data_IF_830870407134
#
_entry.id   IF_830870407134
#
_cell.length_a   1.000
_cell.length_b   1.000
_cell.length_c   1.000
_cell.angle_alpha   90.00
_cell.angle_beta   90.00
_cell.angle_gamma   90.00
#
_symmetry.space_group_name_H-M   'P 1'
#
loop_
_entity.id
_entity.type
_entity.pdbx_description
1 polymer ?
#
# COMPACT_ATOMS: atom_id res chain seq x y z
N UNK A 1 19.85 4.20 14.57
CA UNK A 1 19.63 3.42 15.55
C UNK A 1 20.78 2.58 15.25
N UNK A 2 21.47 2.32 16.34
CA UNK A 2 23.06 1.65 16.16
C UNK A 2 22.61 0.12 15.38
N UNK A 3 23.67 -0.25 14.23
CA UNK A 3 23.74 -1.23 13.67
C UNK A 3 23.29 -2.59 14.51
N UNK A 4 24.19 -3.26 15.57
CA UNK A 4 23.73 -3.80 16.14
C UNK A 4 22.89 -4.35 17.01
N UNK A 5 21.77 -3.40 16.50
CA UNK A 5 20.12 -3.52 16.62
C UNK A 5 19.56 -3.71 16.07
N UNK A 6 20.09 -3.90 14.87
CA UNK A 6 19.23 -3.63 13.20
C UNK A 6 19.01 -5.44 13.35
N UNK A 7 18.23 -6.05 13.34
CA UNK A 7 17.57 -7.28 12.61
C UNK A 7 17.09 -7.26 11.70
N UNK A 8 17.59 -7.93 10.50
CA UNK A 8 16.85 -7.98 9.09
C UNK A 8 15.95 -9.45 8.86
N UNK A 9 14.93 -8.89 8.88
CA UNK A 9 13.97 -10.38 8.78
C UNK A 9 13.67 -10.57 7.13
N UNK A 10 13.81 -11.40 6.45
CA UNK A 10 13.62 -11.66 4.86
C UNK A 10 11.93 -12.28 4.88
N UNK A 11 11.54 -11.14 3.91
CA UNK A 11 9.47 -11.66 3.53
C UNK A 11 9.75 -11.99 2.20
N UNK A 12 8.94 -13.27 1.79
CA UNK A 12 9.08 -13.58 0.41
C UNK A 12 8.12 -13.13 -0.42
N UNK A 13 7.96 -12.92 -1.57
CA UNK A 13 7.16 -12.37 -2.77
C UNK A 13 6.57 -13.36 -3.36
N UNK A 14 7.06 -14.55 -3.05
CA UNK A 14 6.65 -16.17 -4.06
C UNK A 14 5.33 -16.05 -4.07
N UNK A 15 5.12 -16.49 -4.99
CA UNK A 15 3.71 -17.09 -5.57
C UNK A 15 3.02 -18.34 -4.41
N UNK A 16 3.88 -18.99 -3.98
CA UNK A 16 3.45 -20.28 -3.06
C UNK A 16 2.93 -19.25 -1.94
N UNK A 17 2.24 -20.05 -1.46
CA UNK A 17 1.48 -20.21 -0.27
C UNK A 17 2.25 -20.37 1.23
N UNK A 18 2.35 -21.85 0.58
CA UNK A 18 3.70 -22.34 2.08
C UNK A 18 4.61 -22.07 2.33
N UNK A 19 5.51 -21.13 1.30
CA UNK A 19 6.44 -20.49 1.09
C UNK A 19 5.99 -19.25 2.10
N UNK A 20 5.15 -18.39 1.55
CA UNK A 20 4.83 -17.38 2.27
C UNK A 20 4.45 -17.47 3.72
N UNK A 21 3.54 -18.44 4.18
CA UNK A 21 3.02 -18.80 5.80
C UNK A 21 4.42 -19.28 6.51
N UNK A 22 5.33 -19.90 6.03
CA UNK A 22 6.44 -20.58 6.82
C UNK A 22 7.82 -19.26 6.83
N UNK A 23 7.84 -18.24 6.11
CA UNK A 23 8.33 -17.03 6.14
C UNK A 23 7.95 -16.13 7.48
N UNK A 24 6.64 -16.00 7.19
CA UNK A 24 5.71 -15.18 7.97
C UNK A 24 5.69 -15.89 9.50
N UNK A 25 5.66 -17.20 9.79
CA UNK A 25 6.26 -17.96 11.20
C UNK A 25 7.87 -17.80 11.80
N UNK A 26 8.57 -18.04 10.54
CA UNK A 26 10.19 -17.82 10.96
C UNK A 26 10.32 -16.23 11.20
N UNK A 27 9.38 -15.38 10.63
CA UNK A 27 9.88 -14.01 11.20
C UNK A 27 9.33 -13.71 12.71
N UNK A 28 7.75 -13.97 12.72
CA UNK A 28 7.60 -13.97 13.94
C UNK A 28 8.16 -14.91 15.45
N UNK A 29 8.76 -15.87 14.65
CA UNK A 29 9.83 -16.65 16.07
C UNK A 29 10.81 -16.46 16.25
N UNK A 30 11.37 -15.25 15.31
CA UNK A 30 12.65 -14.83 15.69
C UNK A 30 12.32 -13.41 16.32
N UNK A 31 11.15 -12.86 15.90
CA UNK A 31 11.10 -11.65 17.05
C UNK A 31 10.39 -12.35 18.83
N UNK A 32 9.63 -13.45 18.51
CA UNK A 32 9.65 -13.96 19.95
C UNK A 32 10.96 -14.53 21.11
N UNK A 33 12.17 -14.64 20.26
CA UNK A 33 12.90 -14.84 21.13
C UNK A 33 13.66 -13.65 21.89
N UNK A 34 13.49 -12.36 21.33
CA UNK A 34 13.61 -11.24 21.60
C UNK A 34 12.99 -10.49 22.69
N UNK A 35 11.58 -11.10 22.49
CA UNK A 35 10.15 -10.60 23.24
C UNK A 35 10.56 -11.47 24.80
N UNK A 36 11.16 -13.18 24.61
CA UNK A 36 11.55 -13.86 25.93
C UNK A 36 12.43 -13.57 26.73
N UNK A 37 13.52 -13.21 26.23
CA UNK A 37 14.76 -12.49 26.59
C UNK A 37 14.52 -10.97 27.41
N UNK A 38 13.03 -10.13 27.33
CA UNK A 38 12.70 -8.99 27.88
C UNK A 38 13.39 -8.14 27.63
N UNK A 39 13.34 -7.94 26.27
CA UNK A 39 13.47 -6.96 25.34
C UNK A 39 12.21 -6.67 24.17
N UNK A 40 12.58 -5.27 24.33
CA UNK A 40 11.28 -4.96 23.33
C UNK A 40 12.23 -4.63 21.64
N UNK A 41 10.92 -4.39 20.98
CA UNK A 41 10.83 -4.85 19.46
C UNK A 41 10.36 -4.00 18.87
N UNK A 42 10.79 -2.83 18.16
CA UNK A 42 10.23 -2.52 17.23
C UNK A 42 10.68 -2.68 15.92
N UNK A 43 8.98 -2.67 14.94
CA UNK A 43 9.24 -3.11 13.42
C UNK A 43 8.73 -2.03 12.38
N UNK A 44 9.25 -1.09 11.92
CA UNK A 44 9.29 0.04 11.08
C UNK A 44 8.48 -0.64 10.07
N UNK A 45 7.74 -0.31 9.41
CA UNK A 45 7.08 -0.36 7.66
C UNK A 45 6.83 1.23 7.33
N UNK A 46 7.10 0.77 6.12
CA UNK A 46 6.46 2.11 4.66
C UNK A 46 5.03 2.03 4.69
N UNK A 47 4.84 3.28 5.17
CA UNK A 47 3.38 3.64 4.79
C UNK A 47 2.91 3.57 6.42
N UNK A 48 1.77 3.07 6.16
CA UNK A 48 0.38 2.60 7.56
C UNK A 48 0.71 1.47 7.99
N UNK A 49 0.79 0.93 9.33
CA UNK A 49 1.36 -0.26 10.12
C UNK A 49 -0.14 -1.23 10.01
N UNK A 50 -1.41 -0.64 9.74
CA UNK A 50 -2.66 -1.43 9.33
C UNK A 50 -3.47 -1.13 8.73
N UNK A 51 -2.44 -0.50 6.97
CA UNK A 51 -2.97 -0.66 5.95
C UNK A 51 -2.52 -1.48 5.17
N UNK A 52 -2.68 -2.11 4.39
CA UNK A 52 -1.88 -3.66 3.28
C UNK A 52 -0.33 -3.28 4.10
N UNK A 53 0.13 -3.88 5.50
CA UNK A 53 1.30 -3.84 5.78
C UNK A 53 1.66 -5.64 5.95
N UNK A 54 2.44 -5.90 5.51
CA UNK A 54 2.96 -7.42 5.88
C UNK A 54 2.85 -7.33 7.11
N UNK A 55 3.50 -6.58 8.29
CA UNK A 55 3.47 -6.36 9.68
C UNK A 55 1.99 -7.30 10.46
N UNK A 56 0.72 -7.18 9.64
CA UNK A 56 -0.18 -7.60 10.09
C UNK A 56 -0.50 -9.22 9.99
N UNK A 57 0.42 -10.14 9.43
CA UNK A 57 1.02 -10.92 9.81
C UNK A 57 1.41 -11.86 11.12
N UNK A 58 2.77 -10.81 10.99
CA UNK A 58 3.67 -10.74 12.45
C UNK A 58 2.67 -10.59 13.47
N UNK A 59 1.91 -9.55 13.75
CA UNK A 59 0.79 -8.82 14.60
C UNK A 59 -0.03 -10.66 15.31
N UNK A 60 -0.71 -10.98 13.93
CA UNK A 60 -1.87 -11.77 14.30
C UNK A 60 -1.12 -13.14 15.00
N UNK A 61 0.38 -13.18 14.93
CA UNK A 61 1.13 -14.51 15.06
C UNK A 61 1.41 -14.09 16.60
N UNK A 62 1.72 -12.92 17.06
CA UNK A 62 2.48 -12.28 17.94
C UNK A 62 0.97 -12.35 19.42
N UNK A 63 -0.05 -11.96 18.62
CA UNK A 63 -1.15 -11.38 19.67
C UNK A 63 -1.81 -12.87 20.03
N UNK A 64 -1.52 -13.79 18.99
CA UNK A 64 -2.04 -15.66 19.17
C UNK A 64 -1.07 -16.14 20.43
N UNK A 65 0.22 -16.17 20.66
CA UNK A 65 1.40 -16.17 21.39
C UNK A 65 1.33 -15.49 23.06
N UNK A 66 0.07 -14.52 23.15
CA UNK A 66 0.00 -14.14 24.11
C UNK A 66 1.04 -12.55 24.17
N UNK A 67 1.64 -12.20 23.13
CA UNK A 67 2.43 -11.00 23.53
C UNK A 67 1.90 -9.78 23.39
N UNK A 68 2.08 -9.09 24.43
CA UNK A 68 1.63 -7.75 24.33
C UNK A 68 2.10 -6.73 23.13
N UNK A 69 1.12 -6.08 21.85
CA UNK A 69 1.53 -5.41 21.28
C UNK A 69 0.98 -3.97 20.86
N UNK A 70 1.86 -3.41 20.47
CA UNK A 70 1.06 -1.56 20.13
C UNK A 70 1.17 -1.43 18.47
N UNK A 71 0.23 -0.92 17.63
CA UNK A 71 0.49 -0.32 16.64
C UNK A 71 0.26 1.18 16.81
N UNK A 72 1.66 1.63 16.07
CA UNK A 72 1.48 3.18 16.03
C UNK A 72 0.92 3.59 14.36
N UNK A 73 0.53 4.48 14.07
CA UNK A 73 -0.59 4.40 12.96
C UNK A 73 0.86 5.07 12.24
N UNK A 74 0.59 5.73 11.02
CA UNK A 74 1.67 6.28 9.72
C UNK A 74 0.79 6.89 8.96
N UNK A 75 1.51 7.20 7.83
CA UNK A 75 1.20 8.18 6.80
C UNK A 75 0.56 6.64 5.52
N UNK A 76 -0.61 6.50 5.03
CA UNK A 76 -0.54 5.79 4.11
C UNK A 76 -0.28 6.56 2.29
N UNK A 77 0.67 5.66 1.67
CA UNK A 77 1.11 6.32 0.65
C UNK A 77 0.50 7.17 -0.21
N UNK A 78 -1.00 7.05 0.03
CA UNK A 78 -2.17 7.39 -0.58
C UNK A 78 -2.43 8.93 -0.27
N UNK A 79 -2.79 9.12 0.90
CA UNK A 79 -2.80 9.87 1.74
C UNK A 79 -1.40 11.10 1.71
N UNK A 80 -0.26 10.91 1.85
CA UNK A 80 0.81 11.06 1.75
C UNK A 80 1.04 11.62 0.12
N UNK A 81 0.51 11.32 -1.16
CA UNK A 81 0.85 11.09 -2.15
C UNK A 81 -0.25 12.75 -2.99
N UNK A 82 -1.79 12.13 -2.03
CA UNK A 82 -2.51 13.22 -2.02
C UNK A 82 -2.43 15.12 -1.79
N UNK A 83 -1.56 14.73 -0.42
CA UNK A 83 -0.85 15.84 0.61
C UNK A 83 0.41 16.48 -0.70
N UNK A 84 0.42 15.65 -1.51
CA UNK A 84 1.76 16.23 -2.45
C UNK A 84 1.05 16.43 -3.72
N UNK A 85 0.28 16.02 -4.09
CA UNK A 85 -0.92 16.69 -4.82
C UNK A 85 -1.78 17.80 -4.93
N UNK A 86 -1.56 18.42 -3.40
CA UNK A 86 -2.60 19.07 -3.23
C UNK A 86 -3.97 19.21 -3.40
N UNK A 87 -4.19 17.68 -3.24
CA UNK A 87 -5.66 17.39 -3.61
C UNK A 87 -6.19 16.58 -2.47
N UNK A 88 -7.88 16.91 -2.23
CA UNK A 88 -8.36 16.35 -1.23
C UNK A 88 -8.60 14.87 -1.56
N UNK A 89 -8.74 13.47 -1.15
CA UNK A 89 -9.03 12.83 -1.41
C UNK A 89 -10.50 12.15 -1.29
N UNK A 90 -11.13 13.29 -0.40
CA UNK A 90 -12.77 13.12 -0.09
C UNK A 90 -13.43 14.33 0.10
N UNK A 91 -14.40 14.88 -0.12
CA UNK A 91 -14.96 15.96 0.62
C UNK A 91 -16.53 15.59 0.85
N UNK A 92 -16.90 16.17 2.21
CA UNK A 92 -17.99 16.59 2.24
C UNK A 92 -18.77 14.63 2.67
N UNK A 93 -19.70 14.12 1.97
CA UNK A 93 -20.10 13.04 2.19
C UNK A 93 -19.76 12.39 0.71
N UNK A 94 -18.75 12.67 0.31
CA UNK A 94 -18.36 11.73 -0.89
C UNK A 94 -17.83 10.28 0.04
N UNK A 95 -17.66 9.25 -0.68
CA UNK A 95 -16.81 7.94 -0.36
C UNK A 95 -16.09 7.71 -1.26
N UNK A 96 -14.98 6.59 -0.93
CA UNK A 96 -13.92 6.44 -1.31
C UNK A 96 -13.62 4.73 -1.02
N UNK A 97 -12.84 4.32 -2.18
CA UNK A 97 -13.01 2.91 -2.42
C UNK A 97 -11.55 2.62 -2.38
N UNK A 98 -10.82 1.70 -1.62
CA UNK A 98 -9.36 1.33 -2.03
C UNK A 98 -9.05 0.11 -3.07
N UNK A 99 -8.52 0.04 -3.70
CA UNK A 99 -8.17 -0.91 -4.70
C UNK A 99 -6.39 -1.35 -4.54
N UNK A 100 -6.02 -2.09 -3.68
CA UNK A 100 -4.86 -2.63 -2.74
C UNK A 100 -3.94 -3.65 -3.96
N UNK A 101 -4.25 -3.92 -5.37
CA UNK A 101 -3.45 -4.13 -6.44
C UNK A 101 -5.29 -4.82 -7.22
N UNK A 102 -4.20 -4.36 -9.03
CA UNK A 102 -5.34 -4.54 -9.62
C UNK A 102 -5.18 -5.97 -10.02
N UNK A 103 -6.44 -6.66 -10.48
CA UNK A 103 -6.54 -8.18 -11.16
C UNK A 103 -6.92 -7.78 -12.69
N UNK A 104 -7.62 -6.88 -12.72
CA UNK A 104 -8.44 -6.28 -14.18
C UNK A 104 -8.91 -5.43 -14.19
N UNK A 105 -9.40 -4.48 -15.65
CA UNK A 105 -10.26 -3.38 -15.34
C UNK A 105 -11.52 -3.66 -15.01
N UNK A 106 -12.56 -5.12 -14.91
CA UNK A 106 -13.68 -4.85 -14.68
C UNK A 106 -13.47 -4.37 -13.19
N UNK A 107 -12.72 -4.73 -12.26
CA UNK A 107 -12.64 -4.32 -10.86
C UNK A 107 -12.92 -2.89 -10.55
N UNK A 108 -12.05 -1.77 -11.35
CA UNK A 108 -12.09 -0.88 -11.20
C UNK A 108 -13.35 -0.01 -11.85
N UNK A 109 -14.19 -0.59 -12.77
CA UNK A 109 -15.02 -0.24 -13.33
C UNK A 109 -16.65 -0.47 -12.14
N UNK A 110 -16.55 -1.75 -11.44
CA UNK A 110 -17.61 -2.06 -10.53
C UNK A 110 -17.06 -1.21 -9.39
N UNK A 111 -16.17 -0.53 -9.12
CA UNK A 111 -15.93 0.45 -7.72
C UNK A 111 -16.09 1.83 -8.27
N UNK A 112 -16.37 1.99 -9.52
CA UNK A 112 -16.48 3.52 -9.98
C UNK A 112 -18.10 3.84 -10.30
N UNK A 113 -18.60 2.40 -10.34
CA UNK A 113 -20.10 2.30 -9.60
C UNK A 113 -20.91 2.19 -8.38
N UNK A 114 -20.06 2.52 -7.08
CA UNK A 114 -20.39 2.35 -5.92
C UNK A 114 -19.17 3.32 -5.69
N UNK A 115 -18.43 4.13 -6.12
CA UNK A 115 -17.23 5.16 -5.03
C UNK A 115 -16.91 6.31 -5.89
N UNK A 116 -17.78 7.37 -5.62
CA UNK A 116 -16.93 8.65 -5.82
C UNK A 116 -16.02 8.60 -6.16
N UNK A 117 -14.91 8.14 -5.52
CA UNK A 117 -13.47 8.69 -4.97
C UNK A 117 -12.34 6.95 -5.04
N UNK A 118 -11.74 6.81 -6.15
CA UNK A 118 -11.01 5.79 -5.85
C UNK A 118 -9.59 5.78 -5.68
N UNK A 119 -8.85 4.86 -4.68
CA UNK A 119 -7.47 5.07 -4.94
C UNK A 119 -6.72 3.43 -5.66
N UNK A 120 -6.10 3.25 -6.72
CA UNK A 120 -5.56 2.24 -7.41
C UNK A 120 -4.07 1.87 -7.06
N UNK A 121 -3.92 1.20 -5.77
CA UNK A 121 -2.56 1.25 -5.32
C UNK A 121 -2.14 -0.15 -6.36
N UNK A 122 -0.50 0.05 -6.28
CA UNK A 122 0.23 -0.91 -7.50
C UNK A 122 -0.16 -1.00 -8.82
N UNK A 123 -0.72 0.07 -9.51
CA UNK A 123 -1.23 0.07 -10.43
C UNK A 123 0.04 0.44 -11.74
N UNK A 124 1.05 0.65 -11.68
CA UNK A 124 2.78 0.84 -12.17
C UNK A 124 2.60 -0.14 -13.80
N UNK A 125 2.00 -1.59 -13.60
CA UNK A 125 1.78 -2.41 -14.78
C UNK A 125 0.69 -2.03 -15.77
N UNK A 126 -0.41 -1.67 -14.99
CA UNK A 126 -1.83 -1.37 -15.70
C UNK A 126 -1.79 0.28 -15.83
N UNK A 127 -1.48 0.72 -16.20
CA UNK A 127 -1.40 2.46 -16.05
C UNK A 127 -2.14 2.74 -17.35
N UNK A 128 -1.72 2.30 -18.21
CA UNK A 128 -2.16 2.15 -19.81
C UNK A 128 -3.16 1.51 -20.06
N UNK A 129 -3.65 0.40 -19.79
CA UNK A 129 -4.88 -0.01 -19.27
C UNK A 129 -5.86 0.73 -18.80
N UNK A 130 -6.09 1.32 -17.49
CA UNK A 130 -6.51 1.76 -16.77
C UNK A 130 -7.26 3.49 -17.86
N UNK A 131 -5.90 4.39 -18.31
CA UNK A 131 -5.95 5.19 -18.84
C UNK A 131 -6.57 5.17 -20.34
N UNK A 132 -6.92 4.02 -21.01
CA UNK A 132 -7.83 3.88 -21.89
C UNK A 132 -9.35 3.78 -21.62
N UNK A 133 -9.38 2.93 -20.52
CA UNK A 133 -10.31 2.78 -20.05
C UNK A 133 -10.87 4.18 -19.83
N UNK A 134 -11.05 4.79 -18.90
CA UNK A 134 -11.30 5.79 -18.35
C UNK A 134 -10.93 7.14 -19.41
N UNK A 135 -10.39 7.09 -20.73
CA UNK A 135 -10.74 7.84 -21.66
C UNK A 135 -11.31 7.65 -22.30
N UNK A 136 -12.30 6.19 -22.41
CA UNK A 136 -13.43 5.79 -22.77
C UNK A 136 -14.70 6.54 -22.21
N UNK A 137 -14.52 6.65 -20.89
CA UNK A 137 -15.23 7.32 -20.35
C UNK A 137 -15.73 8.84 -20.40
N UNK A 138 -14.30 9.77 -20.65
CA UNK A 138 -14.07 10.91 -20.61
C UNK A 138 -13.85 11.12 -19.30
N UNK A 139 -12.99 10.06 -18.91
CA UNK A 139 -12.98 10.81 -17.24
C UNK A 139 -11.23 10.45 -16.82
N UNK A 140 -10.08 10.73 -17.87
CA UNK A 140 -9.00 10.53 -18.22
C UNK A 140 -8.21 11.97 -17.38
N UNK A 141 -8.73 12.92 -16.98
CA UNK A 141 -8.04 14.36 -16.80
C UNK A 141 -8.77 13.95 -15.01
N UNK A 142 -9.29 13.10 -14.75
CA UNK A 142 -9.72 12.89 -13.36
C UNK A 142 -8.72 12.16 -12.56
N UNK A 143 -7.90 11.17 -12.85
CA UNK A 143 -6.83 10.56 -12.53
C UNK A 143 -5.89 11.37 -12.19
N UNK A 144 -5.06 11.18 -11.52
CA UNK A 144 -3.78 11.53 -10.78
C UNK A 144 -2.68 10.57 -10.45
N UNK A 145 -1.36 10.49 -11.03
CA UNK A 145 -0.86 9.51 -10.26
C UNK A 145 0.52 10.37 -9.42
N UNK A 146 0.73 9.05 -8.69
CA UNK A 146 2.09 9.16 -7.60
C UNK A 146 2.78 8.19 -7.76
N UNK A 147 3.84 8.56 -7.70
CA UNK A 147 4.59 7.12 -7.83
C UNK A 147 6.08 7.34 -7.16
N UNK A 148 6.64 6.58 -6.48
CA UNK A 148 7.45 6.58 -5.48
C UNK A 148 7.76 8.09 -4.41
N UNK A 149 6.78 8.44 -3.65
CA UNK A 149 6.46 9.20 -3.03
C UNK A 149 7.01 9.23 -1.78
N UNK A 150 7.63 10.48 -1.66
CA UNK A 150 9.41 10.75 -1.02
C UNK A 150 10.49 9.86 -1.17
N UNK A 151 10.16 8.84 -2.02
CA UNK A 151 11.79 8.49 -2.48
C UNK A 151 12.58 8.97 -3.66
N UNK A 152 13.50 8.61 -4.37
CA UNK A 152 14.04 8.50 -5.45
C UNK A 152 13.34 8.47 -6.76
N UNK A 153 13.08 9.21 -7.66
CA UNK A 153 12.41 9.67 -8.90
C UNK A 153 10.74 9.82 -8.72
N UNK A 154 10.64 10.29 -7.39
CA UNK A 154 9.25 10.79 -7.20
C UNK A 154 8.74 11.46 -8.39
N UNK A 155 7.20 10.92 -8.52
CA UNK A 155 6.27 11.47 -9.55
C UNK A 155 4.95 11.87 -9.42
N UNK A 156 4.59 13.09 -9.24
CA UNK A 156 3.01 13.25 -8.87
C UNK A 156 2.89 14.28 -9.58
N UNK A 157 1.75 13.88 -10.69
CA UNK A 157 1.22 14.52 -11.26
C UNK A 157 0.13 13.81 -12.22
N UNK A 158 -0.40 14.70 -13.51
CA UNK A 158 -1.61 14.05 -14.57
C UNK A 158 -0.92 12.39 -14.78
N UNK A 159 -2.00 11.52 -15.04
CA UNK A 159 -1.83 10.04 -15.69
C UNK A 159 -1.05 10.68 -17.55
N UNK A 160 -0.11 9.86 -17.05
CA UNK A 160 0.88 9.68 -18.67
C UNK A 160 1.26 8.45 -19.52
N UNK A 161 -0.18 7.77 -19.85
CA UNK A 161 0.39 6.95 -20.65
C UNK A 161 1.70 5.82 -21.21
N UNK A 162 2.31 7.13 -21.67
CA UNK A 162 4.05 6.41 -22.17
C UNK A 162 4.54 6.39 -20.89
N UNK A 163 4.28 7.12 -20.13
CA UNK A 163 5.42 7.12 -18.97
C UNK A 163 5.57 5.71 -18.45
N UNK A 164 6.69 5.03 -17.90
CA UNK A 164 6.74 3.79 -17.31
C UNK A 164 6.68 4.04 -15.80
N UNK A 165 6.25 3.21 -15.22
CA UNK A 165 6.07 2.99 -13.61
C UNK A 165 6.31 2.15 -12.83
N UNK A 166 6.90 2.36 -11.87
CA UNK A 166 7.34 1.49 -10.86
C UNK A 166 6.25 0.27 -10.07
N UNK A 167 6.88 -0.23 -9.17
CA UNK A 167 5.85 -0.98 -8.02
C UNK A 167 4.91 0.00 -6.87
N UNK A 168 5.64 0.83 -6.66
CA UNK A 168 5.21 1.76 -5.88
C UNK A 168 4.95 3.09 -6.29
N UNK A 169 3.38 3.04 -7.42
CA UNK A 169 2.64 3.28 -8.21
C UNK A 169 1.15 3.45 -8.01
N UNK A 170 0.58 4.52 -6.92
CA UNK A 170 -0.35 5.10 -6.42
C UNK A 170 -0.83 5.53 -7.61
N UNK A 171 -2.92 5.24 -8.21
CA UNK A 171 -3.48 6.27 -8.65
C UNK A 171 -4.45 6.65 -8.31
N UNK A 172 -5.01 8.32 -7.84
CA UNK A 172 -6.46 8.68 -7.70
C UNK A 172 -7.06 9.09 -8.61
N UNK A 173 -8.36 8.51 -8.50
CA UNK A 173 -9.22 8.88 -9.49
C UNK A 173 -10.33 9.67 -8.84
N UNK A 174 -10.69 10.73 -9.14
CA UNK A 174 -11.53 11.40 -8.34
C UNK A 174 -12.97 11.36 -9.34
N UNK A 175 -14.07 11.67 -8.44
CA UNK A 175 -15.33 12.21 -8.69
C UNK A 175 -15.37 13.16 -9.81
N UNK A 176 -16.47 13.72 -11.07
CA UNK A 176 -16.99 14.30 -12.05
C UNK A 176 -17.05 15.58 -11.13
#
# INVERSE_FOLDING_TARGET
>A
VPEEKVRRILFTMSKDKTKREACRQAAAEEIMKYLDAGQSVAMPVLGDVGIYSTYSYVHKQLIKEGYEVQMISGIPSFCAGASKANIPIVEGNEGFGVIPSLKGLEQVEKAMDVFDNLVIMKVGSHVKEVYEMLKAKGREDHAIIISNVGMEGEYVGPLLPDREYGYFTTMIIKSL
#
